data_IF_513519341515
#
_entry.id   IF_513519341515
#
_cell.length_a   1.000
_cell.length_b   1.000
_cell.length_c   1.000
_cell.angle_alpha   90.00
_cell.angle_beta   90.00
_cell.angle_gamma   90.00
#
_symmetry.space_group_name_H-M   'P 1'
#
loop_
_entity.id
_entity.type
_entity.pdbx_description
1 polymer ?
#
# COMPACT_ATOMS: atom_id res chain seq x y z
N UNK A 1 2.35 1.36 7.50
CA UNK A 1 3.08 2.16 8.84
C UNK A 1 2.51 1.85 9.85
N UNK A 2 2.24 2.61 11.05
CA UNK A 2 1.10 2.67 12.07
C UNK A 2 -0.01 2.73 11.66
N UNK A 3 -0.12 3.34 10.77
CA UNK A 3 -1.84 3.09 9.58
C UNK A 3 -1.47 2.92 8.29
N UNK A 4 -2.33 3.32 7.66
CA UNK A 4 -2.33 3.28 5.95
C UNK A 4 -3.18 4.61 5.95
N UNK A 5 -2.11 5.48 5.22
CA UNK A 5 -2.89 6.39 4.19
C UNK A 5 -2.31 6.35 2.83
N UNK A 6 -3.19 7.20 2.15
CA UNK A 6 -2.40 7.35 0.81
C UNK A 6 -3.17 9.03 0.56
N UNK A 7 -2.57 9.72 -0.28
CA UNK A 7 -2.65 11.19 -1.42
C UNK A 7 -2.28 10.17 -3.00
N UNK A 8 -3.35 11.28 -3.93
CA UNK A 8 -2.79 11.18 -5.00
C UNK A 8 -2.73 12.45 -5.60
N UNK A 9 -2.22 12.56 -6.63
CA UNK A 9 -1.96 13.97 -7.55
C UNK A 9 -2.60 13.56 -8.82
N UNK A 10 -3.24 15.03 -9.14
CA UNK A 10 -4.04 14.63 -10.36
C UNK A 10 -3.72 16.20 -11.33
N UNK A 11 -3.65 15.68 -12.00
CA UNK A 11 -3.28 17.29 -13.55
C UNK A 11 -1.99 18.12 -12.59
N UNK A 12 -1.15 17.66 -11.62
CA UNK A 12 -0.16 18.30 -11.03
C UNK A 12 -0.91 18.78 -9.72
N UNK A 13 -2.19 18.30 -9.24
CA UNK A 13 -2.41 18.86 -7.99
C UNK A 13 -3.20 18.03 -7.02
N UNK A 14 -3.08 18.17 -6.08
CA UNK A 14 -3.37 16.92 -5.10
C UNK A 14 -4.80 17.03 -4.99
N UNK A 15 -4.95 15.59 -5.10
CA UNK A 15 -6.65 15.02 -5.03
C UNK A 15 -7.42 15.39 -3.68
N UNK A 16 -8.41 16.18 -4.28
CA UNK A 16 -9.02 16.66 -3.07
C UNK A 16 -10.85 16.82 -3.79
N UNK A 17 -11.21 16.24 -2.69
CA UNK A 17 -13.43 16.27 -3.41
C UNK A 17 -13.96 16.31 -2.17
N UNK A 18 -14.93 15.66 -1.77
CA UNK A 18 -15.81 16.25 -0.88
C UNK A 18 -14.86 16.27 0.57
N UNK A 19 -13.62 15.36 0.81
CA UNK A 19 -12.78 15.35 1.69
C UNK A 19 -11.16 14.99 1.22
N UNK A 20 -10.26 14.57 1.74
CA UNK A 20 -8.96 14.36 0.92
C UNK A 20 -9.20 12.73 1.34
N UNK A 21 -8.83 11.71 -0.06
CA UNK A 21 -8.92 10.58 0.17
C UNK A 21 -8.60 9.38 1.28
N UNK A 22 -9.23 8.86 1.98
CA UNK A 22 -8.99 7.89 3.10
C UNK A 22 -8.78 6.40 2.61
N UNK A 23 -7.67 6.10 1.90
CA UNK A 23 -7.18 5.23 1.03
C UNK A 23 -7.03 4.02 1.69
N UNK A 24 -6.45 4.02 2.88
CA UNK A 24 -6.52 3.05 3.90
C UNK A 24 -7.29 2.35 4.08
N UNK A 25 -8.65 2.52 3.91
CA UNK A 25 -9.66 2.34 4.62
C UNK A 25 -10.99 1.57 3.60
N UNK A 26 -10.36 1.15 2.41
CA UNK A 26 -11.02 0.40 1.19
C UNK A 26 -10.97 -1.05 1.86
N UNK A 27 -12.25 -1.56 1.72
CA UNK A 27 -12.42 -2.76 1.84
C UNK A 27 -11.58 -4.19 0.78
N UNK A 28 -10.95 -4.72 1.16
CA UNK A 28 -9.88 -5.83 0.30
C UNK A 28 -11.19 -7.34 0.46
N UNK A 29 -11.31 -7.90 -0.69
CA UNK A 29 -11.13 -9.30 -0.41
C UNK A 29 -10.38 -10.10 0.50
N UNK A 30 -11.04 -10.81 1.40
CA UNK A 30 -10.40 -11.96 2.41
C UNK A 30 -10.94 -13.03 3.04
N UNK A 31 -9.96 -13.88 2.53
CA UNK A 31 -9.82 -15.62 3.01
C UNK A 31 -10.07 -15.12 4.41
N UNK A 32 -11.37 -15.53 5.24
CA UNK A 32 -11.03 -16.22 6.44
C UNK A 32 -10.19 -17.72 6.32
N UNK A 33 -10.43 -17.96 5.71
CA UNK A 33 -9.63 -19.76 5.55
C UNK A 33 -8.50 -19.79 5.34
N UNK A 34 -7.27 -18.99 4.66
CA UNK A 34 -6.15 -18.40 4.58
C UNK A 34 -4.98 -17.89 5.52
N UNK A 35 -6.31 -16.69 5.58
CA UNK A 35 -5.99 -15.57 6.68
C UNK A 35 -7.07 -15.55 7.88
N UNK A 36 -7.38 -16.36 9.40
CA UNK A 36 -8.40 -16.11 10.23
C UNK A 36 -8.20 -14.76 10.72
N UNK A 37 -7.17 -14.13 10.74
CA UNK A 37 -6.84 -12.84 11.68
C UNK A 37 -8.79 -11.36 11.09
N UNK A 38 -9.21 -11.27 12.26
CA UNK A 38 -10.57 -10.12 12.02
C UNK A 38 -9.72 -8.95 11.70
N UNK A 39 -8.83 -8.78 11.34
CA UNK A 39 -8.61 -7.41 11.07
C UNK A 39 -8.68 -6.35 12.90
N UNK A 40 -7.30 -5.22 12.56
CA UNK A 40 -7.23 -4.28 14.07
C UNK A 40 -7.87 -3.04 13.47
N UNK A 41 -8.69 -2.72 12.54
CA UNK A 41 -9.18 -1.20 12.65
C UNK A 41 -10.29 -1.14 13.28
N UNK A 42 -10.85 -0.12 14.32
CA UNK A 42 -11.81 -0.54 15.25
C UNK A 42 -12.93 -0.06 13.91
N UNK A 43 -12.72 0.83 13.62
CA UNK A 43 -14.12 0.95 12.57
C UNK A 43 -14.80 -0.04 11.50
N UNK A 44 -13.80 -0.73 10.65
CA UNK A 44 -14.04 -1.37 9.64
C UNK A 44 -13.74 -3.05 10.08
N UNK A 45 -12.69 -3.66 11.21
CA UNK A 45 -12.64 -4.86 11.33
C UNK A 45 -10.95 -4.62 10.10
N UNK A 46 -11.68 -5.46 9.09
CA UNK A 46 -10.70 -6.06 7.73
C UNK A 46 -10.69 -4.87 6.72
N UNK A 47 -10.47 -3.63 6.67
CA UNK A 47 -10.12 -2.99 5.60
C UNK A 47 -8.45 -2.86 5.58
N UNK A 48 -7.93 -2.31 4.39
CA UNK A 48 -6.58 -2.30 3.99
C UNK A 48 -5.67 -2.24 5.54
N UNK A 49 -5.73 -0.68 6.04
CA UNK A 49 -4.99 -0.73 7.25
C UNK A 49 -5.53 -1.44 8.40
N UNK A 50 -6.53 -1.85 8.45
CA UNK A 50 -6.95 -3.37 9.52
C UNK A 50 -6.17 -4.43 9.23
N UNK A 51 -5.55 -4.86 7.96
CA UNK A 51 -5.10 -5.99 7.71
C UNK A 51 -3.79 -5.82 7.48
N UNK A 52 -3.08 -5.02 7.25
CA UNK A 52 -1.54 -4.49 6.74
C UNK A 52 -0.83 -3.72 7.65
N UNK A 53 -1.42 -2.92 8.59
CA UNK A 53 -0.70 -2.03 9.34
C UNK A 53 0.39 -2.68 9.83
N UNK A 54 1.56 -1.83 10.37
CA UNK A 54 2.04 -2.46 11.22
C UNK A 54 1.48 -2.92 12.79
N UNK A 55 0.67 -2.44 13.33
CA UNK A 55 -0.18 -3.22 14.51
C UNK A 55 -1.14 -3.85 13.67
N UNK A 56 -1.76 -4.11 12.62
CA UNK A 56 -2.08 -5.33 12.38
C UNK A 56 -1.36 -6.35 11.99
N UNK A 57 -0.61 -6.57 11.66
CA UNK A 57 1.17 -7.39 11.76
C UNK A 57 1.07 -8.20 12.81
N UNK A 58 1.76 -6.96 14.13
CA UNK A 58 1.55 -7.02 15.55
C UNK A 58 0.86 -8.05 16.10
N UNK A 59 -0.21 -7.69 15.39
CA UNK A 59 -1.44 -8.04 16.54
C UNK A 59 -2.11 -9.44 15.81
N UNK A 60 -2.18 -9.63 14.88
CA UNK A 60 -1.82 -10.96 13.85
C UNK A 60 -0.28 -12.24 14.13
N UNK A 61 0.82 -11.75 14.59
CA UNK A 61 2.13 -12.20 14.22
C UNK A 61 2.16 -12.91 16.09
N UNK A 62 1.52 -11.50 16.78
CA UNK A 62 2.15 -11.71 18.01
C UNK A 62 3.72 -10.55 18.28
N UNK A 63 4.27 -10.52 17.18
CA UNK A 63 5.61 -9.83 17.29
C UNK A 63 5.69 -8.39 16.24
N UNK A 64 6.47 -7.25 16.44
CA UNK A 64 6.49 -6.30 15.92
C UNK A 64 7.09 -6.88 14.54
N UNK A 65 6.66 -6.05 13.37
CA UNK A 65 6.99 -6.54 11.94
C UNK A 65 8.81 -6.31 11.63
N UNK A 66 9.21 -5.38 12.27
CA UNK A 66 10.50 -5.15 12.40
C UNK A 66 11.35 -6.49 12.75
N UNK A 67 10.92 -7.30 13.64
CA UNK A 67 11.48 -8.52 14.26
C UNK A 67 11.03 -10.05 13.27
N UNK A 68 10.00 -9.43 12.52
CA UNK A 68 9.98 -10.81 11.65
C UNK A 68 11.13 -11.46 10.55
N UNK A 69 11.19 -12.72 10.12
CA UNK A 69 12.52 -13.05 9.70
C UNK A 69 12.15 -12.72 8.37
N UNK A 70 13.46 -12.29 7.43
CA UNK A 70 12.50 -12.16 6.12
C UNK A 70 11.63 -13.26 4.95
N UNK A 71 12.12 -14.47 5.64
CA UNK A 71 11.40 -15.41 4.91
C UNK A 71 10.15 -16.08 5.83
N UNK A 72 9.45 -15.05 7.04
CA UNK A 72 8.39 -15.61 7.57
C UNK A 72 7.49 -15.53 6.41
N UNK A 73 6.39 -16.47 7.00
CA UNK A 73 5.04 -16.35 5.85
C UNK A 73 4.15 -14.86 6.08
N UNK A 74 4.66 -13.94 6.56
CA UNK A 74 3.82 -12.96 6.92
C UNK A 74 4.22 -11.75 5.65
N UNK A 75 5.33 -12.05 5.25
CA UNK A 75 5.31 -11.28 3.84
C UNK A 75 4.17 -11.58 2.91
N UNK A 76 4.49 -12.58 2.58
CA UNK A 76 3.17 -13.48 1.67
C UNK A 76 1.73 -13.04 1.71
N UNK A 77 1.14 -13.08 3.29
CA UNK A 77 -0.08 -11.66 3.14
C UNK A 77 0.02 -10.68 3.10
N UNK A 78 1.07 -9.87 3.59
CA UNK A 78 1.66 -8.35 3.90
C UNK A 78 1.31 -8.04 2.46
N UNK A 79 2.14 -8.72 1.24
CA UNK A 79 2.36 -8.48 0.04
C UNK A 79 0.70 -8.66 -0.66
N UNK A 80 0.07 -9.75 -0.43
CA UNK A 80 -1.31 -9.49 -0.55
C UNK A 80 -2.15 -9.13 -0.64
N UNK A 81 -2.11 -8.39 0.26
CA UNK A 81 -3.54 -7.02 0.57
C UNK A 81 -3.05 -5.75 0.45
N UNK A 82 -1.49 -5.67 0.36
CA UNK A 82 -1.16 -4.53 -0.39
C UNK A 82 -1.31 -4.70 -2.19
N UNK A 83 -0.94 -5.57 -2.77
CA UNK A 83 -1.33 -5.79 -4.21
C UNK A 83 -2.60 -5.46 -4.42
N UNK A 84 -3.54 -5.69 -3.34
CA UNK A 84 -4.62 -5.98 -3.71
C UNK A 84 -5.37 -4.16 -3.79
N UNK A 85 -4.70 -3.87 -2.93
CA UNK A 85 -5.23 -2.33 -2.35
C UNK A 85 -4.84 -1.69 -3.62
N UNK A 86 -3.21 -2.19 -4.37
CA UNK A 86 -3.02 -1.25 -5.48
C UNK A 86 -3.80 -1.72 -6.45
N UNK A 87 -4.07 -3.27 -6.76
CA UNK A 87 -4.76 -3.21 -8.11
C UNK A 87 -6.30 -2.38 -7.89
N UNK A 88 -7.29 -1.96 -6.80
CA UNK A 88 -7.77 -0.99 -6.83
C UNK A 88 -8.08 0.35 -7.38
N UNK A 89 -6.64 0.77 -6.60
CA UNK A 89 -5.88 1.98 -6.79
C UNK A 89 -5.58 2.50 -8.79
N UNK A 90 -5.11 1.49 -8.95
CA UNK A 90 -5.03 1.12 -10.40
C UNK A 90 -6.30 1.37 -11.52
N UNK A 91 -7.13 0.51 -11.04
CA UNK A 91 -8.43 0.36 -11.66
C UNK A 91 -9.22 1.70 -11.21
N UNK A 92 -9.09 2.40 -10.14
CA UNK A 92 -9.64 4.02 -10.17
C UNK A 92 -9.27 4.71 -10.34
N UNK A 93 -8.11 4.75 -10.06
CA UNK A 93 -6.81 6.00 -10.49
C UNK A 93 -6.47 6.33 -11.36
N UNK A 94 -5.76 4.94 -11.92
CA UNK A 94 -5.00 4.70 -12.79
C UNK A 94 -3.91 5.81 -12.92
N UNK A 95 -2.89 6.24 -11.70
CA UNK A 95 -1.80 6.90 -11.78
C UNK A 95 -0.75 6.02 -12.57
N UNK A 96 0.20 7.40 -12.55
CA UNK A 96 1.15 6.93 -13.97
C UNK A 96 2.25 6.70 -13.01
N UNK A 97 2.58 6.87 -11.48
CA UNK A 97 3.56 6.34 -10.67
C UNK A 97 2.78 6.13 -9.22
N UNK A 98 3.21 4.79 -8.77
CA UNK A 98 2.58 4.24 -7.32
C UNK A 98 3.83 4.39 -6.40
N UNK A 99 3.82 5.21 -5.15
CA UNK A 99 4.82 5.33 -4.08
C UNK A 99 4.59 5.04 -3.17
N UNK A 100 5.51 3.50 -2.19
CA UNK A 100 5.25 2.84 -1.13
C UNK A 100 5.94 3.17 -0.16
N UNK A 101 5.49 3.87 0.97
CA UNK A 101 6.60 4.24 2.18
C UNK A 101 6.08 3.38 2.98
N UNK A 102 6.48 4.26 4.30
CA UNK A 102 6.49 3.60 5.96
C UNK A 102 6.65 2.90 6.34
N UNK A 103 7.18 2.58 7.60
CA UNK A 103 8.34 1.69 8.16
C UNK A 103 7.56 0.05 8.35
N UNK A 104 6.69 -0.29 7.20
CA UNK A 104 6.04 -1.88 6.86
C UNK A 104 6.80 -1.86 5.30
N UNK A 105 6.80 -0.81 4.39
CA UNK A 105 7.57 -0.91 3.20
C UNK A 105 9.01 -0.91 3.39
N UNK A 106 9.70 -0.26 4.37
CA UNK A 106 11.65 -0.85 5.23
C UNK A 106 11.77 -1.97 4.65
N UNK A 107 10.81 -3.09 4.73
CA UNK A 107 11.13 -4.23 4.57
C UNK A 107 11.31 -4.23 2.74
N UNK A 108 12.53 -4.42 2.80
CA UNK A 108 12.49 -4.14 0.98
C UNK A 108 12.00 -5.23 0.24
N UNK A 109 12.17 -6.50 0.53
CA UNK A 109 11.47 -7.76 -0.26
C UNK A 109 10.05 -7.43 -0.41
N UNK A 110 9.34 -7.27 0.69
CA UNK A 110 8.02 -6.80 0.01
C UNK A 110 7.67 -5.97 -1.81
N UNK A 111 8.53 -5.08 -1.94
CA UNK A 111 8.90 -4.82 -3.04
C UNK A 111 8.62 -5.77 -4.24
N UNK A 112 9.54 -6.73 -4.82
CA UNK A 112 9.19 -7.66 -5.67
C UNK A 112 8.21 -8.66 -5.42
N UNK A 113 7.44 -8.65 -4.00
CA UNK A 113 6.30 -9.52 -3.86
C UNK A 113 5.46 -8.91 -4.24
N UNK A 114 4.72 -7.70 -4.23
CA UNK A 114 3.87 -6.62 -4.46
C UNK A 114 4.08 -6.86 -6.09
N UNK A 115 4.94 -6.49 -6.27
CA UNK A 115 4.89 -6.56 -7.84
C UNK A 115 4.40 -7.43 -8.83
N UNK A 116 4.97 -8.65 -8.36
CA UNK A 116 4.47 -10.18 -8.60
C UNK A 116 2.95 -10.29 -8.65
N UNK A 117 2.69 -9.91 -7.78
CA UNK A 117 1.42 -10.28 -7.20
C UNK A 117 -0.13 -9.06 -7.92
N UNK A 118 0.57 -7.72 -8.41
CA UNK A 118 -0.30 -6.91 -8.87
C UNK A 118 -0.67 -7.44 -10.36
N UNK A 119 0.26 -7.65 -11.26
CA UNK A 119 -0.28 -8.05 -12.18
C UNK A 119 -1.17 -9.24 -12.32
N UNK A 120 -1.04 -10.23 -11.45
CA UNK A 120 -1.74 -11.82 -11.55
C UNK A 120 -3.41 -11.26 -11.04
N UNK A 121 -3.45 -10.06 -10.13
CA UNK A 121 -4.71 -9.87 -9.80
C UNK A 121 -5.37 -8.85 -10.52
N UNK A 122 -4.31 -8.29 -11.82
CA UNK A 122 -5.15 -7.25 -12.69
C UNK A 122 -5.86 -8.65 -13.66
N UNK A 123 -4.80 -9.64 -13.94
CA UNK A 123 -5.45 -10.57 -14.73
C UNK A 123 -5.23 -10.49 -16.03
N UNK A 124 -4.52 -9.68 -16.60
CA UNK A 124 -4.33 -8.84 -17.97
C UNK A 124 -5.43 -8.29 -18.22
N UNK A 125 -6.29 -7.70 -17.65
CA UNK A 125 -7.16 -6.54 -18.19
C UNK A 125 -6.48 -5.71 -18.33
N UNK A 126 -5.37 -4.83 -17.68
CA UNK A 126 -4.92 -3.18 -17.73
C UNK A 126 -3.47 -4.10 -18.97
N UNK A 127 -3.99 -3.34 -19.69
CA UNK A 127 -2.78 -3.81 -21.03
C UNK A 127 -1.92 -2.27 -21.48
N UNK A 128 -0.96 -2.30 -20.35
CA UNK A 128 0.39 -1.23 -19.79
C UNK A 128 1.40 -1.45 -19.97
N UNK A 129 2.36 -1.07 -21.09
CA UNK A 129 3.71 -1.54 -20.80
C UNK A 129 4.27 -1.45 -19.52
N UNK A 130 3.79 -0.21 -19.06
CA UNK A 130 4.28 0.29 -17.44
C UNK A 130 4.42 -1.39 -16.44
N UNK A 131 3.01 -1.35 -16.59
CA UNK A 131 2.33 -2.60 -15.70
C UNK A 131 3.22 -3.75 -15.97
N UNK A 132 3.05 -4.20 -17.38
CA UNK A 132 3.27 -5.59 -17.54
C UNK A 132 4.82 -5.36 -18.16
N UNK A 133 5.98 -5.00 -18.34
CA UNK A 133 7.74 -4.55 -18.53
C UNK A 133 8.41 -3.62 -17.93
N UNK A 134 7.42 -2.93 -16.96
CA UNK A 134 8.27 -1.81 -16.60
C UNK A 134 7.79 -1.69 -15.56
N UNK A 135 7.50 -2.81 -14.20
CA UNK A 135 6.39 -2.71 -13.06
C UNK A 135 7.65 -2.03 -12.07
N UNK A 136 8.93 -2.02 -12.18
CA UNK A 136 9.99 -1.74 -10.73
C UNK A 136 10.15 0.07 -11.06
N UNK A 137 9.68 0.20 -11.89
CA UNK A 137 9.69 1.47 -12.25
C UNK A 137 8.39 2.37 -12.02
N UNK A 138 7.48 1.54 -11.78
CA UNK A 138 6.13 1.78 -11.86
C UNK A 138 5.76 2.08 -10.11
N UNK A 139 6.09 1.33 -9.46
CA UNK A 139 5.61 0.61 -8.28
C UNK A 139 6.98 1.00 -7.29
N UNK A 140 7.64 2.31 -7.15
CA UNK A 140 8.58 2.23 -5.92
C UNK A 140 8.73 2.79 -4.69
N UNK A 141 9.88 2.44 -4.06
CA UNK A 141 10.28 3.60 -3.00
C UNK A 141 10.15 5.18 -2.80
N UNK A 142 9.96 5.83 -1.74
CA UNK A 142 10.03 7.20 -1.87
C UNK A 142 11.43 7.52 -2.21
N UNK A 143 12.02 7.89 -2.92
CA UNK A 143 13.49 8.70 -3.50
C UNK A 143 14.02 9.73 -2.50
N UNK A 144 12.69 10.11 -1.50
CA UNK A 144 13.10 10.87 -0.31
C UNK A 144 13.27 10.41 0.95
N UNK A 145 13.31 9.32 0.80
CA UNK A 145 13.22 8.41 2.12
C UNK A 145 11.96 8.79 3.06
N UNK A 146 12.38 8.99 4.02
CA UNK A 146 11.35 9.83 5.00
C UNK A 146 10.90 11.07 5.18
N UNK A 147 11.70 11.54 4.48
CA UNK A 147 11.92 13.12 4.76
C UNK A 147 10.37 12.85 3.66
N UNK A 148 9.64 12.44 2.32
CA UNK A 148 8.71 12.69 1.88
C UNK A 148 7.49 13.29 2.30
N UNK A 149 7.20 13.12 3.41
CA UNK A 149 5.89 13.88 4.17
C UNK A 149 6.50 15.16 4.28
N UNK A 150 7.46 15.89 5.45
CA UNK A 150 7.59 17.08 5.69
C UNK A 150 7.97 17.56 4.62
N UNK A 151 9.19 17.36 3.53
CA UNK A 151 9.03 18.30 2.76
C UNK A 151 8.19 18.51 1.83
N UNK A 152 6.93 17.67 1.33
CA UNK A 152 5.80 17.59 1.32
C UNK A 152 5.43 19.03 1.68
N UNK A 153 4.90 19.54 3.38
CA UNK A 153 4.78 20.35 3.66
C UNK A 153 4.98 21.57 3.65
N UNK A 154 6.09 21.53 3.22
CA UNK A 154 7.38 22.29 3.01
C UNK A 154 6.82 23.07 1.64
N UNK A 155 6.75 22.04 0.43
CA UNK A 155 6.12 22.40 -0.54
C UNK A 155 4.85 23.15 -0.90
N UNK A 156 3.90 22.65 0.41
CA UNK A 156 2.45 23.24 0.15
C UNK A 156 2.34 24.63 0.73
N UNK A 157 3.68 25.14 1.93
CA UNK A 157 3.68 26.20 2.38
C UNK A 157 4.36 26.92 1.17
N UNK A 158 5.04 26.87 0.06
CA UNK A 158 5.83 27.41 -0.72
C UNK A 158 4.80 27.67 -2.26
N UNK A 159 3.64 27.27 -2.01
CA UNK A 159 2.73 27.29 -3.03
C UNK A 159 1.25 28.35 -2.22
N UNK A 160 1.54 28.80 -1.04
CA UNK A 160 0.72 29.28 -0.77
C UNK A 160 0.52 30.76 -0.46
#
# INVERSE_FOLDING_TARGET
GTGIGGGAICAGKPLHGLVHPEMGHIRLPHDSQVDPFNGNCPYHGDCFEGMASGPALNRRWGVPAEKLPPDHPAWELEAHYIAAALSTFILTLSPQRIILGGGVMAQSQLFPMVRNKVPVLLNGYVQSKTLLENIEGYIVPPGLGNQAGSLGAVALAMQA
#
